data_IF_444607392458
#
_entry.id   IF_444607392458
#
_cell.length_a   1.000
_cell.length_b   1.000
_cell.length_c   1.000
_cell.angle_alpha   90.00
_cell.angle_beta   90.00
_cell.angle_gamma   90.00
#
_symmetry.space_group_name_H-M   'P 1'
#
loop_
_entity.id
_entity.type
_entity.pdbx_description
1 polymer ?
#
# COMPACT_ATOMS: atom_id res chain seq x y z
N UNK A 1 11.50 12.13 -30.91
CA UNK A 1 13.39 11.95 -30.68
C UNK A 1 13.45 11.64 -28.95
N UNK A 2 13.64 10.26 -29.28
CA UNK A 2 14.11 9.59 -27.73
C UNK A 2 15.65 10.16 -28.31
N UNK A 3 16.01 10.87 -26.69
CA UNK A 3 17.69 11.03 -26.53
C UNK A 3 18.61 10.17 -26.04
N UNK A 4 19.27 9.47 -26.63
CA UNK A 4 19.45 8.21 -26.32
C UNK A 4 20.79 8.23 -25.28
N UNK A 5 21.32 9.71 -25.12
CA UNK A 5 22.42 9.27 -24.01
C UNK A 5 21.89 10.55 -22.72
N UNK A 6 21.64 9.95 -21.54
CA UNK A 6 21.28 11.14 -20.63
C UNK A 6 20.39 10.18 -19.31
N UNK A 7 20.85 9.85 -18.31
CA UNK A 7 19.91 9.61 -17.23
C UNK A 7 18.41 9.59 -17.41
N UNK A 8 17.62 10.69 -18.19
CA UNK A 8 16.75 10.82 -18.19
C UNK A 8 15.52 9.94 -18.67
N UNK A 9 15.86 8.45 -19.58
CA UNK A 9 15.12 7.40 -19.20
C UNK A 9 16.24 7.27 -18.45
N UNK A 10 15.58 6.76 -16.97
CA UNK A 10 16.45 6.06 -15.69
C UNK A 10 15.76 5.21 -15.54
N UNK A 11 16.51 4.18 -15.75
CA UNK A 11 16.57 2.54 -16.38
C UNK A 11 17.39 2.09 -14.56
N UNK A 12 16.19 1.43 -13.93
CA UNK A 12 16.81 0.19 -12.19
C UNK A 12 16.88 1.50 -11.87
N UNK A 13 16.87 2.57 -11.73
CA UNK A 13 17.14 3.62 -10.71
C UNK A 13 15.69 4.54 -10.45
N UNK A 14 15.90 5.10 -9.06
CA UNK A 14 14.68 5.64 -8.75
C UNK A 14 15.05 7.38 -9.42
N UNK A 15 13.74 7.66 -9.95
CA UNK A 15 13.93 9.15 -10.84
C UNK A 15 12.22 9.17 -10.29
N UNK A 16 12.16 10.99 -10.01
CA UNK A 16 10.92 11.63 -10.30
C UNK A 16 10.08 11.69 -11.75
N UNK A 17 10.98 11.62 -12.70
CA UNK A 17 10.39 11.30 -14.06
C UNK A 17 9.26 9.96 -14.22
N UNK A 18 9.88 9.25 -13.67
CA UNK A 18 9.20 7.76 -13.79
C UNK A 18 8.24 7.76 -12.77
N UNK A 19 8.24 8.45 -12.06
CA UNK A 19 6.94 8.80 -11.38
C UNK A 19 5.77 9.82 -11.89
N UNK A 20 6.32 11.06 -12.11
CA UNK A 20 5.27 12.15 -13.11
C UNK A 20 4.65 11.35 -14.13
N UNK A 21 5.81 11.00 -15.03
CA UNK A 21 5.72 10.56 -16.53
C UNK A 21 5.15 9.36 -16.99
N UNK A 22 5.44 8.39 -15.65
CA UNK A 22 5.33 7.05 -15.80
C UNK A 22 6.39 6.31 -16.92
N UNK A 23 6.53 5.21 -16.43
CA UNK A 23 7.55 4.75 -17.58
C UNK A 23 7.43 3.06 -17.70
N UNK A 24 7.18 2.49 -18.71
CA UNK A 24 6.48 0.90 -18.91
C UNK A 24 4.84 0.77 -19.58
N UNK A 25 4.10 0.03 -18.15
CA UNK A 25 2.71 0.29 -18.03
C UNK A 25 2.39 0.76 -16.72
N UNK A 26 1.43 1.94 -16.81
CA UNK A 26 0.63 2.81 -15.73
C UNK A 26 -0.68 1.67 -15.46
N UNK A 27 -0.87 0.93 -14.23
CA UNK A 27 -1.81 0.31 -14.12
C UNK A 27 -2.58 1.21 -12.60
N UNK A 28 -4.02 1.14 -12.61
CA UNK A 28 -4.55 1.37 -11.18
C UNK A 28 -5.35 -0.05 -11.07
N UNK A 29 -5.57 0.09 -9.77
CA UNK A 29 -6.50 -1.43 -9.56
C UNK A 29 -7.07 -1.04 -8.04
N UNK A 30 -8.44 -1.24 -8.28
CA UNK A 30 -9.24 -0.53 -7.09
C UNK A 30 -10.06 -1.78 -6.51
N UNK A 31 -10.86 -1.95 -5.01
CA UNK A 31 -11.78 -2.66 -5.05
C UNK A 31 -12.55 -1.74 -3.71
N UNK A 32 -14.03 -2.58 -3.79
CA UNK A 32 -14.60 -1.81 -2.49
C UNK A 32 -14.94 -3.43 -1.77
N UNK A 33 -14.10 -3.20 -0.61
CA UNK A 33 -14.02 -4.44 0.39
C UNK A 33 -15.75 -3.99 1.78
N UNK A 34 -16.13 -4.84 2.27
CA UNK A 34 -17.65 -4.72 2.56
C UNK A 34 -17.00 -5.06 3.90
N UNK A 35 -18.18 -3.83 4.69
CA UNK A 35 -17.42 -3.94 6.75
C UNK A 35 -17.34 -5.04 7.02
N UNK A 36 -18.46 -6.36 6.83
CA UNK A 36 -18.17 -7.54 7.22
C UNK A 36 -17.09 -8.36 6.77
N UNK A 37 -16.37 -7.95 5.59
CA UNK A 37 -15.04 -8.83 5.23
C UNK A 37 -14.12 -7.61 6.21
N UNK A 38 -13.85 -7.05 6.18
CA UNK A 38 -13.44 -6.13 7.06
C UNK A 38 -12.91 -6.46 8.20
N UNK A 39 -14.43 -6.22 8.86
CA UNK A 39 -14.31 -7.71 10.30
C UNK A 39 -14.26 -8.58 10.27
N UNK A 40 -14.77 -9.29 9.69
CA UNK A 40 -14.40 -11.14 9.54
C UNK A 40 -13.26 -11.54 9.36
N UNK A 41 -12.86 -11.14 8.07
CA UNK A 41 -11.33 -11.74 7.82
C UNK A 41 -10.43 -10.66 7.96
N UNK A 42 -10.34 -9.38 8.02
CA UNK A 42 -9.25 -8.40 8.45
C UNK A 42 -8.78 -8.30 9.96
N UNK A 43 -10.04 -8.48 10.28
CA UNK A 43 -10.30 -8.32 12.23
C UNK A 43 -9.56 -7.15 12.42
N UNK A 44 -10.24 -5.78 11.83
CA UNK A 44 -9.99 -4.33 12.21
C UNK A 44 -11.10 -4.30 11.70
N UNK A 45 -11.30 -1.93 11.49
CA UNK A 45 -12.35 -1.72 11.33
C UNK A 45 -11.68 -0.93 9.80
N UNK A 46 -12.87 -0.04 9.60
CA UNK A 46 -12.42 0.75 8.15
C UNK A 46 -11.77 2.22 8.70
N UNK A 47 -12.24 3.09 10.01
CA UNK A 47 -11.30 3.87 10.37
C UNK A 47 -9.95 3.46 10.84
N UNK A 48 -9.82 2.54 11.40
CA UNK A 48 -8.55 2.65 11.69
C UNK A 48 -7.12 1.93 10.27
N UNK A 49 -8.21 1.23 9.15
CA UNK A 49 -7.00 1.29 8.36
C UNK A 49 -6.94 2.54 7.24
N UNK A 50 -8.11 3.38 7.36
CA UNK A 50 -7.51 5.12 6.46
C UNK A 50 -6.98 5.64 7.03
N UNK A 51 -7.00 5.51 9.03
CA UNK A 51 -6.11 6.31 8.81
C UNK A 51 -4.40 6.00 9.29
N UNK A 52 -4.55 4.57 9.84
CA UNK A 52 -3.22 4.53 9.31
C UNK A 52 -2.59 4.03 7.79
N UNK A 53 -3.27 3.99 6.76
CA UNK A 53 -2.70 4.52 5.66
C UNK A 53 -2.24 6.07 5.43
N UNK A 54 -3.03 7.44 6.10
CA UNK A 54 -2.76 8.31 6.05
C UNK A 54 -1.55 8.28 6.59
N UNK A 55 -1.67 7.72 7.84
CA UNK A 55 -0.07 8.18 8.46
C UNK A 55 1.38 7.64 8.04
N UNK A 56 1.02 6.22 7.86
CA UNK A 56 1.99 5.11 7.61
C UNK A 56 2.57 5.62 5.90
N UNK A 57 1.95 5.40 5.37
CA UNK A 57 2.17 5.70 3.43
C UNK A 57 1.73 6.88 3.26
N UNK A 58 0.91 7.72 3.50
CA UNK A 58 1.49 9.07 3.02
C UNK A 58 1.75 10.00 4.18
N UNK A 59 1.67 10.12 5.28
CA UNK A 59 2.43 11.06 6.08
C UNK A 59 4.09 11.14 6.50
N UNK A 60 3.79 9.35 6.69
CA UNK A 60 4.98 8.96 7.20
C UNK A 60 6.17 8.65 5.72
N UNK A 61 5.53 8.31 4.48
CA UNK A 61 6.04 8.63 3.32
C UNK A 61 7.36 9.96 2.55
N UNK A 62 6.19 10.57 3.39
CA UNK A 62 6.37 12.52 2.97
C UNK A 62 7.50 12.47 3.80
N UNK A 63 7.41 12.54 5.32
CA UNK A 63 8.31 13.33 6.24
C UNK A 63 10.04 12.42 5.89
N UNK A 64 9.68 10.89 5.51
CA UNK A 64 10.84 10.01 4.90
C UNK A 64 11.47 10.77 3.51
N UNK A 65 10.49 11.83 2.88
CA UNK A 65 11.18 12.08 1.55
C UNK A 65 11.02 10.75 0.11
N UNK A 66 10.39 10.03 0.77
CA UNK A 66 10.06 9.11 -0.24
C UNK A 66 9.57 9.82 -1.50
N UNK A 67 10.10 9.14 -3.26
CA UNK A 67 9.78 8.87 -4.23
C UNK A 67 8.97 7.71 -4.57
N UNK A 68 7.85 8.07 -4.89
CA UNK A 68 6.70 7.06 -5.68
C UNK A 68 6.71 6.01 -4.41
N UNK A 69 7.38 5.79 -3.02
CA UNK A 69 7.09 4.67 -2.33
C UNK A 69 6.03 5.39 -0.99
N UNK A 70 4.92 5.39 -1.46
CA UNK A 70 3.62 5.78 -1.04
C UNK A 70 2.68 4.47 -0.61
N UNK A 71 3.16 3.53 -0.22
CA UNK A 71 2.89 2.07 -0.34
C UNK A 71 3.30 1.35 0.91
N UNK A 72 3.17 0.21 1.33
CA UNK A 72 3.77 -0.50 2.74
C UNK A 72 4.83 -1.04 2.27
N UNK A 73 4.53 -2.50 1.20
CA UNK A 73 5.18 -3.04 0.68
C UNK A 73 5.58 -3.70 -0.74
N UNK A 74 5.34 -3.04 -1.97
CA UNK A 74 4.83 -3.06 -2.83
C UNK A 74 5.77 -3.95 -3.11
N UNK A 75 6.80 -3.79 -3.60
CA UNK A 75 8.43 -3.87 -3.82
C UNK A 75 8.72 -5.61 -3.71
N UNK A 76 7.95 -5.67 -2.22
CA UNK A 76 8.33 -7.66 -1.78
C UNK A 76 7.35 -8.56 -3.22
N UNK A 77 6.20 -7.78 -3.17
CA UNK A 77 5.15 -8.45 -4.08
C UNK A 77 5.47 -8.41 -5.79
N UNK A 78 6.10 -7.51 -5.99
CA UNK A 78 6.38 -6.91 -7.46
C UNK A 78 7.66 -8.05 -7.40
N UNK A 79 9.05 -7.93 -6.64
CA UNK A 79 9.92 -8.83 -6.67
C UNK A 79 9.61 -10.72 -6.67
N UNK A 80 8.60 -10.80 -5.99
CA UNK A 80 8.13 -12.26 -6.26
C UNK A 80 7.73 -12.81 -7.76
N UNK A 81 6.91 -11.98 -8.06
CA UNK A 81 6.19 -12.35 -9.25
C UNK A 81 7.26 -11.54 -10.54
N UNK A 82 8.23 -11.03 -10.13
CA UNK A 82 8.85 -10.70 -10.91
C UNK A 82 9.63 -12.32 -11.51
N UNK A 83 10.83 -12.80 -10.08
CA UNK A 83 11.34 -13.95 -9.77
C UNK A 83 10.55 -14.78 -10.70
N UNK A 84 9.33 -15.36 -10.10
CA UNK A 84 8.22 -15.99 -10.60
C UNK A 84 8.31 -16.35 -12.14
N UNK A 85 8.20 -15.11 -13.15
CA UNK A 85 7.92 -15.11 -14.02
C UNK A 85 8.91 -14.85 -15.09
N UNK A 86 10.43 -14.63 -14.78
CA UNK A 86 11.35 -14.52 -15.07
C UNK A 86 11.37 -13.23 -15.82
N UNK A 87 11.04 -12.06 -15.37
CA UNK A 87 11.61 -10.49 -15.52
C UNK A 87 12.61 -9.98 -14.71
N UNK A 88 13.09 -8.94 -15.22
CA UNK A 88 14.50 -8.59 -14.57
C UNK A 88 14.19 -8.26 -13.10
N UNK A 89 14.50 -8.46 -12.10
CA UNK A 89 14.33 -7.91 -10.53
C UNK A 89 14.52 -6.81 -10.04
N UNK A 90 15.62 -6.18 -11.18
CA UNK A 90 16.47 -4.82 -11.12
C UNK A 90 15.67 -4.05 -11.37
N UNK A 91 14.36 -4.06 -12.38
CA UNK A 91 13.35 -3.20 -12.39
C UNK A 91 12.61 -3.00 -11.37
N UNK A 92 12.64 -3.77 -10.51
CA UNK A 92 11.69 -3.58 -9.27
C UNK A 92 11.80 -2.12 -8.05
N UNK A 93 13.09 -1.81 -8.83
CA UNK A 93 13.17 -0.05 -7.95
C UNK A 93 12.07 0.78 -8.65
N UNK A 94 11.82 0.22 -9.95
CA UNK A 94 10.99 1.85 -10.54
C UNK A 94 9.52 0.72 -10.79
N UNK A 95 9.40 -0.78 -11.02
CA UNK A 95 7.99 -1.11 -11.31
C UNK A 95 7.31 -1.15 -9.46
N UNK A 96 7.87 -0.88 -8.38
CA UNK A 96 7.58 -0.89 -7.56
C UNK A 96 6.84 0.53 -6.66
N UNK A 97 7.36 1.78 -7.34
CA UNK A 97 6.53 3.08 -7.28
C UNK A 97 5.00 2.69 -7.52
N UNK A 98 4.57 3.00 -6.27
CA UNK A 98 2.91 2.43 -6.05
C UNK A 98 2.46 3.58 -4.72
N UNK A 99 1.49 4.15 -5.03
CA UNK A 99 0.40 4.78 -4.34
C UNK A 99 -0.90 4.01 -3.87
N UNK A 100 -0.90 3.59 -2.54
CA UNK A 100 -1.85 2.87 -1.84
C UNK A 100 -2.60 3.96 -1.18
N UNK A 101 -4.15 3.90 -1.93
CA UNK A 101 -5.00 5.02 -0.44
C UNK A 101 -6.06 3.85 -0.71
N UNK A 102 -6.62 4.58 0.84
CA UNK A 102 -7.97 3.54 1.30
C UNK A 102 -8.59 4.99 1.54
N UNK A 103 -9.75 4.32 1.35
CA UNK A 103 -11.00 5.38 1.89
C UNK A 103 -12.68 4.73 2.55
N UNK A 104 -12.76 5.60 3.09
CA UNK A 104 -14.33 5.06 3.55
C UNK A 104 -15.55 5.38 3.49
N UNK A 105 -16.44 4.46 2.65
CA UNK A 105 -17.23 4.84 1.71
C UNK A 105 -18.56 4.25 2.18
N UNK A 106 -19.59 4.50 1.30
CA UNK A 106 -20.99 4.09 1.71
C UNK A 106 -21.30 4.35 3.21
N UNK A 107 -21.18 5.68 3.77
CA UNK A 107 -21.51 6.50 5.26
C UNK A 107 -20.01 5.91 6.19
N UNK A 108 -18.66 5.58 5.41
CA UNK A 108 -18.19 4.64 6.41
C UNK A 108 -17.89 3.47 6.67
N UNK A 109 -19.18 2.32 6.39
CA UNK A 109 -18.62 1.12 6.41
C UNK A 109 -18.10 0.23 5.38
N UNK A 110 -18.16 0.65 4.52
CA UNK A 110 -16.82 0.25 3.38
C UNK A 110 -15.72 0.71 3.10
N UNK A 111 -14.71 0.07 3.08
CA UNK A 111 -13.52 0.22 2.75
C UNK A 111 -12.93 0.27 1.18
N UNK A 112 -13.04 1.24 0.67
CA UNK A 112 -12.62 1.57 -1.00
C UNK A 112 -11.12 1.54 -0.76
N UNK A 113 -10.24 0.47 -1.37
CA UNK A 113 -8.60 0.71 -1.33
C UNK A 113 -8.26 0.39 -2.70
N UNK A 114 -7.25 1.27 -3.68
CA UNK A 114 -6.80 1.90 -4.89
C UNK A 114 -5.22 1.46 -4.68
N UNK A 115 -4.93 1.14 -5.63
CA UNK A 115 -3.54 1.27 -5.84
C UNK A 115 -2.94 1.33 -7.39
N UNK A 116 -2.27 2.51 -7.31
CA UNK A 116 -1.73 2.77 -8.37
C UNK A 116 -0.43 3.02 -8.74
N UNK A 117 -0.07 2.20 -10.25
CA UNK A 117 1.59 1.56 -10.05
C UNK A 117 1.86 2.85 -11.45
N UNK A 118 2.57 3.55 -11.39
CA UNK A 118 2.77 4.59 -12.81
C UNK A 118 3.82 3.63 -13.65
N UNK A 119 4.64 3.25 -13.25
CA UNK A 119 5.91 2.68 -13.74
C UNK A 119 6.36 0.95 -13.56
N UNK A 120 5.31 0.00 -14.18
CA UNK A 120 5.39 -1.14 -14.41
C UNK A 120 5.88 -1.84 -15.47
N UNK A 121 7.57 -2.35 -15.10
CA UNK A 121 8.31 -2.60 -16.74
C UNK A 121 8.02 -3.88 -16.88
N UNK A 122 7.63 -4.79 -17.69
CA UNK A 122 8.22 -5.72 -17.80
C UNK A 122 8.25 -6.24 -19.38
N UNK A 123 9.08 -7.62 -19.61
CA UNK A 123 8.94 -8.35 -20.64
C UNK A 123 7.87 -7.71 -21.92
N UNK A 124 8.13 -7.17 -23.38
CA UNK A 124 7.13 -6.64 -24.10
C UNK A 124 6.70 -7.97 -24.49
N UNK A 125 5.36 -8.00 -24.92
CA UNK A 125 4.45 -8.98 -25.51
C UNK A 125 2.99 -9.03 -25.48
N UNK A 126 2.32 -9.91 -26.36
CA UNK A 126 0.90 -9.85 -26.16
C UNK A 126 0.06 -9.95 -25.33
N UNK A 127 1.13 -10.28 -24.12
CA UNK A 127 0.21 -10.89 -22.57
C UNK A 127 1.03 -9.97 -21.37
N UNK A 128 1.60 -8.95 -21.79
CA UNK A 128 2.36 -8.06 -21.23
C UNK A 128 1.56 -6.64 -20.16
N UNK A 129 0.23 -6.38 -20.74
CA UNK A 129 -0.68 -5.68 -19.98
C UNK A 129 -1.55 -6.87 -19.19
N UNK A 130 -1.54 -7.83 -19.48
CA UNK A 130 -2.53 -9.35 -18.31
C UNK A 130 -1.35 -9.13 -17.01
N UNK A 131 -0.21 -9.09 -17.27
CA UNK A 131 0.90 -9.13 -16.45
C UNK A 131 0.75 -8.21 -15.39
N UNK A 132 0.71 -6.82 -16.19
CA UNK A 132 0.79 -5.67 -15.08
C UNK A 132 -0.65 -5.85 -14.40
N UNK A 133 -1.52 -6.01 -14.80
CA UNK A 133 -2.97 -6.13 -14.05
C UNK A 133 -2.74 -7.27 -13.16
N UNK A 134 -1.91 -8.40 -13.34
CA UNK A 134 -1.83 -9.66 -12.26
C UNK A 134 -1.08 -8.90 -11.24
N UNK A 135 0.00 -8.45 -11.42
CA UNK A 135 0.79 -7.44 -10.61
C UNK A 135 0.28 -6.37 -9.86
N UNK A 136 -0.21 -5.49 -10.27
CA UNK A 136 -1.00 -4.98 -9.60
C UNK A 136 -2.50 -5.11 -8.52
N UNK A 137 -2.69 -6.03 -8.99
CA UNK A 137 -3.90 -6.90 -7.94
C UNK A 137 -3.51 -7.55 -6.99
N UNK A 138 -2.30 -8.05 -7.54
CA UNK A 138 -1.80 -9.08 -5.99
C UNK A 138 -0.76 -7.99 -4.69
N UNK A 139 -0.71 -6.65 -5.56
CA UNK A 139 -0.25 -5.51 -4.77
C UNK A 139 -1.08 -5.15 -3.72
N UNK A 140 -1.99 -5.14 -4.35
CA UNK A 140 -3.79 -4.41 -3.90
C UNK A 140 -3.86 -5.39 -2.60
N UNK A 141 -3.83 -6.70 -2.98
CA UNK A 141 -4.25 -7.68 -1.97
C UNK A 141 -2.98 -8.10 -0.80
N UNK A 142 -2.08 -7.71 -1.37
CA UNK A 142 -0.71 -7.64 0.23
C UNK A 142 -0.78 -6.52 0.43
N UNK A 143 -1.14 -5.39 0.04
CA UNK A 143 -0.97 -4.29 0.63
C UNK A 143 -2.43 -3.60 1.78
N UNK A 144 -3.88 -4.24 1.14
CA UNK A 144 -4.55 -4.66 2.18
C UNK A 144 -4.15 -5.71 3.03
N UNK A 145 -3.80 -6.86 3.31
CA UNK A 145 -3.88 -7.52 4.00
C UNK A 145 -2.69 -7.13 4.99
N UNK A 146 -1.14 -6.18 4.49
CA UNK A 146 -0.44 -6.15 5.68
C UNK A 146 -1.09 -5.09 6.30
N UNK A 147 -1.57 -3.98 6.03
CA UNK A 147 -2.13 -3.25 6.74
C UNK A 147 -3.31 -3.23 7.58
N UNK A 148 -4.42 -4.40 7.23
CA UNK A 148 -4.99 -4.89 8.07
C UNK A 148 -4.42 -5.57 9.66
N UNK A 149 -3.55 -6.31 8.98
CA UNK A 149 -2.22 -7.38 10.06
C UNK A 149 -1.51 -5.76 11.20
N UNK A 150 -1.26 -4.76 10.78
CA UNK A 150 -0.62 -3.69 11.48
C UNK A 150 -1.90 -2.78 12.37
N UNK A 151 -2.86 -2.56 11.83
CA UNK A 151 -3.92 -1.93 12.36
C UNK A 151 -4.63 -3.02 13.14
N UNK A 152 -4.84 -3.97 13.21
CA UNK A 152 -5.34 -5.13 13.73
C UNK A 152 -4.04 -5.15 15.59
N UNK A 153 -3.10 -4.98 14.83
CA UNK A 153 -1.82 -5.35 16.20
C UNK A 153 -2.02 -3.90 16.63
N UNK A 154 -2.14 -3.01 16.49
CA UNK A 154 -2.38 -1.36 16.91
C UNK A 154 -3.37 -1.23 17.62
N UNK A 155 -4.96 -1.87 17.36
CA UNK A 155 -6.37 -1.79 18.01
C UNK A 155 -6.06 -2.77 19.62
N UNK A 156 -5.05 -3.76 19.46
CA UNK A 156 -4.90 -4.38 20.51
C UNK A 156 -3.99 -3.95 21.36
N UNK A 157 -2.77 -3.26 20.97
CA UNK A 157 -2.30 -2.81 21.89
C UNK A 157 -2.30 -1.53 22.74
N UNK A 158 -3.67 -0.75 21.93
CA UNK A 158 -3.98 0.62 22.12
C UNK A 158 -5.36 0.25 23.36
N UNK A 159 -6.06 -0.93 23.01
CA UNK A 159 -6.99 -1.58 24.09
C UNK A 159 -6.16 -1.86 25.09
N UNK A 160 -5.38 -2.66 25.10
CA UNK A 160 -4.29 -2.96 26.26
C UNK A 160 -3.24 -1.98 27.23
N UNK A 161 -3.31 -0.62 26.64
CA UNK A 161 -2.58 0.49 26.68
C UNK A 161 -3.74 1.28 27.50
N UNK A 162 -5.07 1.22 27.33
CA UNK A 162 -6.00 2.60 27.40
C UNK A 162 -6.86 2.37 28.15
N UNK A 163 -7.63 0.56 28.38
CA UNK A 163 -8.43 0.10 28.56
C UNK A 163 -7.98 -0.52 30.49
N UNK A 164 -6.97 0.14 30.71
CA UNK A 164 -7.08 0.31 32.37
C UNK A 164 -7.86 1.31 32.25
N UNK A 165 -9.34 0.80 33.01
CA UNK A 165 -10.37 1.99 33.62
C UNK A 165 -10.27 2.34 35.12
N UNK A 166 -10.30 3.15 35.78
CA UNK A 166 -10.62 3.70 36.83
C UNK A 166 -10.92 3.24 38.01
N UNK A 167 -10.31 2.14 38.16
CA UNK A 167 -11.04 1.21 39.64
C UNK A 167 -9.33 1.03 40.85
N UNK A 168 -9.40 2.49 41.65
CA UNK A 168 -8.66 2.78 42.18
C UNK A 168 -8.54 4.21 43.03
N UNK A 169 -9.82 4.85 42.81
CA UNK A 169 -10.62 6.29 43.34
C UNK A 169 -11.23 6.32 44.47
N UNK A 170 -11.85 5.43 44.85
CA UNK A 170 -13.06 5.32 45.35
C UNK A 170 -13.64 4.33 46.86
N UNK A 171 -12.56 4.20 47.29
CA UNK A 171 -11.86 3.85 48.78
C UNK A 171 -10.88 4.52 49.88
N UNK A 172 -11.22 5.75 49.73
CA UNK A 172 -10.99 6.42 50.99
C UNK A 172 -11.86 7.80 51.12
N UNK A 173 -12.93 7.45 51.42
CA UNK A 173 -14.05 8.04 52.29
C UNK A 173 -14.81 7.52 52.59
N UNK A 174 -14.63 6.85 54.54
CA UNK A 174 -15.22 6.33 55.74
C UNK A 174 -14.27 5.61 56.83
N UNK A 175 -14.71 6.87 57.37
CA UNK A 175 -14.32 6.40 58.88
C UNK A 175 -13.29 7.08 59.26
#
# INVERSE_FOLDING_TARGET
>A
MENPLGNYCSDKKPAAVNWIEGRGKSVVCEAIIKEEVVQKVLKTNVSALVELNMLKNLAGSAVAGALGGFNAHASNIVSAIFIATGQDPAQNVESSHCITMMEAVNDGRDLHISVTMPSIEESPGSNSRLLATIVAGSVLAGELSLMSAIAAGQLVNSHMKYNRSSKDVTKISSS
#
